data_IF_187752330381
#
_entry.id   IF_187752330381
#
_cell.length_a   1.000
_cell.length_b   1.000
_cell.length_c   1.000
_cell.angle_alpha   90.00
_cell.angle_beta   90.00
_cell.angle_gamma   90.00
#
_symmetry.space_group_name_H-M   'P 1'
#
loop_
_entity.id
_entity.type
_entity.pdbx_description
1 polymer ?
#
# COMPACT_ATOMS: atom_id res chain seq x y z
N UNK A 1 -11.14 2.44 22.35
CA UNK A 1 -9.64 2.50 22.10
C UNK A 1 -9.82 2.50 20.52
N UNK A 2 -9.58 3.91 19.82
CA UNK A 2 -9.53 3.53 18.54
C UNK A 2 -8.34 2.63 18.06
N UNK A 3 -7.58 1.92 17.39
CA UNK A 3 -6.48 1.37 17.17
C UNK A 3 -6.15 1.59 15.68
N UNK A 4 -5.05 3.37 15.84
CA UNK A 4 -4.86 3.99 14.72
C UNK A 4 -3.98 3.26 14.12
N UNK A 5 -4.31 2.51 13.05
CA UNK A 5 -3.91 1.83 12.09
C UNK A 5 -2.98 2.83 11.32
N UNK A 6 -1.65 3.15 11.58
CA UNK A 6 -0.79 4.07 11.02
C UNK A 6 -0.29 3.08 9.94
N UNK A 7 -0.75 3.94 8.67
CA UNK A 7 -0.27 2.86 6.82
C UNK A 7 1.38 3.40 6.90
N UNK A 8 2.31 2.70 6.42
CA UNK A 8 2.99 3.28 6.20
C UNK A 8 3.35 2.90 4.33
N UNK A 9 3.17 4.32 3.66
CA UNK A 9 3.68 3.84 2.38
C UNK A 9 4.86 4.11 1.51
N UNK A 10 5.70 3.26 0.76
CA UNK A 10 6.98 3.21 0.54
C UNK A 10 6.81 3.14 -1.20
N UNK A 11 8.02 3.85 -1.61
CA UNK A 11 8.35 3.77 -3.32
C UNK A 11 9.73 3.13 -3.30
N UNK A 12 10.01 1.73 -3.88
CA UNK A 12 10.97 1.71 -4.11
C UNK A 12 11.45 1.10 -6.13
N UNK A 13 12.70 1.55 -6.33
CA UNK A 13 13.11 0.98 -7.82
C UNK A 13 13.43 -0.11 -8.05
N UNK A 14 12.93 -1.62 -8.84
CA UNK A 14 13.31 -2.31 -9.04
C UNK A 14 14.24 -2.58 -9.60
N UNK A 15 15.08 -3.83 -9.80
CA UNK A 15 16.01 -4.22 -11.04
C UNK A 15 15.48 -4.87 -12.51
N UNK A 16 13.99 -4.57 -12.57
CA UNK A 16 13.52 -4.74 -13.99
C UNK A 16 13.13 -3.11 -14.33
N UNK A 17 13.51 -1.75 -13.75
CA UNK A 17 12.87 -0.88 -14.18
C UNK A 17 11.43 -0.49 -14.03
N UNK A 18 10.90 -0.89 -13.00
CA UNK A 18 9.89 -0.38 -12.35
C UNK A 18 9.49 -0.20 -11.37
N UNK A 19 8.43 0.77 -11.08
CA UNK A 19 8.15 1.71 -9.83
C UNK A 19 7.28 0.47 -9.00
N UNK A 20 7.83 0.03 -7.55
CA UNK A 20 6.96 -0.85 -6.89
C UNK A 20 6.79 0.02 -5.96
N UNK A 21 5.27 0.13 -5.63
CA UNK A 21 4.63 1.01 -4.18
C UNK A 21 4.19 -0.37 -3.26
N UNK A 22 4.58 0.12 -2.09
CA UNK A 22 4.26 -0.79 -0.87
C UNK A 22 3.25 -0.02 0.28
N UNK A 23 2.14 -0.79 0.41
CA UNK A 23 1.50 -0.23 1.93
C UNK A 23 1.65 -0.93 2.65
N UNK A 24 2.03 -0.67 4.04
CA UNK A 24 2.37 -1.94 5.17
C UNK A 24 1.79 -1.06 6.47
N UNK A 25 1.13 -1.94 7.50
CA UNK A 25 0.37 -1.22 8.47
C UNK A 25 1.91 -1.20 9.60
N UNK A 26 2.05 -0.27 10.23
CA UNK A 26 3.13 0.11 11.01
C UNK A 26 3.00 -1.16 12.29
N UNK A 27 2.11 -0.88 12.78
CA UNK A 27 1.94 -2.03 14.04
C UNK A 27 2.00 -3.39 13.90
N UNK A 28 1.93 -3.84 13.20
CA UNK A 28 1.65 -5.25 12.11
C UNK A 28 2.95 -5.69 11.74
N UNK A 29 3.43 -4.74 10.96
CA UNK A 29 4.39 -4.59 10.32
C UNK A 29 4.05 -5.31 8.81
N UNK A 30 2.72 -5.94 8.65
CA UNK A 30 2.32 -6.90 7.51
C UNK A 30 2.08 -5.93 6.24
N UNK A 31 2.87 -6.06 5.32
CA UNK A 31 2.47 -5.81 3.72
C UNK A 31 0.52 -5.80 3.56
N UNK A 32 0.01 -4.80 3.54
CA UNK A 32 -1.43 -5.41 2.95
C UNK A 32 -1.54 -5.04 1.60
N UNK A 33 -0.48 -3.63 0.37
CA UNK A 33 -0.95 -4.71 -0.38
C UNK A 33 0.29 -4.06 -0.91
N UNK A 34 0.67 -4.01 -2.66
CA UNK A 34 2.09 -3.98 -3.31
C UNK A 34 1.12 -3.66 -5.01
N UNK A 35 1.90 -2.88 -5.30
CA UNK A 35 1.77 -2.38 -6.68
C UNK A 35 3.23 -2.04 -7.70
N UNK A 36 2.84 -2.60 -8.69
CA UNK A 36 4.00 -1.92 -10.06
C UNK A 36 3.49 -1.09 -10.95
N UNK A 37 4.50 -0.45 -11.27
CA UNK A 37 3.67 1.07 -12.00
C UNK A 37 5.11 1.53 -12.72
N UNK A 38 4.74 1.93 -13.59
CA UNK A 38 5.90 2.94 -14.60
C UNK A 38 6.36 4.10 -14.31
N UNK A 39 5.93 4.43 -13.06
CA UNK A 39 6.13 5.81 -13.07
C UNK A 39 5.39 6.14 -11.50
N UNK A 40 5.97 6.80 -10.22
CA UNK A 40 5.31 6.97 -9.16
C UNK A 40 4.25 8.32 -9.50
N UNK A 41 3.21 8.19 -8.90
CA UNK A 41 1.91 9.23 -9.37
C UNK A 41 1.22 8.57 -7.92
N UNK A 42 0.31 9.54 -8.00
CA UNK A 42 -0.54 9.65 -6.31
C UNK A 42 -1.71 8.69 -6.89
N UNK A 43 -2.52 8.68 -7.85
CA UNK A 43 -3.52 7.82 -8.68
C UNK A 43 -2.87 6.30 -8.14
N UNK A 44 -1.95 6.08 -8.51
CA UNK A 44 -1.27 4.76 -8.45
C UNK A 44 -1.12 4.64 -6.53
N UNK A 45 -1.14 5.15 -5.96
CA UNK A 45 -1.40 5.41 -4.68
C UNK A 45 -2.71 5.26 -3.92
N UNK A 46 -3.65 5.96 -4.80
CA UNK A 46 -5.16 6.35 -4.11
C UNK A 46 -5.90 4.48 -4.42
N UNK A 47 -5.31 4.44 -5.74
CA UNK A 47 -6.02 2.85 -6.44
C UNK A 47 -5.32 1.83 -4.85
N UNK A 48 -4.06 1.64 -4.33
CA UNK A 48 -3.67 0.96 -3.89
C UNK A 48 -4.29 0.98 -2.50
N UNK A 49 -4.64 2.37 -2.09
CA UNK A 49 -5.26 2.50 -0.67
C UNK A 49 -6.93 1.83 -0.43
N UNK A 50 -7.33 2.18 -2.00
CA UNK A 50 -8.50 1.94 -2.13
C UNK A 50 -8.61 0.42 -2.04
N UNK A 51 -7.67 -0.89 -2.38
CA UNK A 51 -7.64 -1.75 -2.54
C UNK A 51 -7.42 -2.53 -1.04
N UNK A 52 -6.75 -1.78 -0.03
CA UNK A 52 -6.62 -2.02 1.09
C UNK A 52 -7.66 -1.88 1.98
N UNK A 53 -8.93 -0.55 2.09
CA UNK A 53 -9.95 -0.80 2.33
C UNK A 53 -10.97 -1.18 2.57
N UNK A 54 -11.37 -1.99 0.31
CA UNK A 54 -12.01 -2.88 0.31
C UNK A 54 -11.84 -4.27 1.14
N UNK A 55 -10.11 -4.52 1.31
CA UNK A 55 -10.13 -6.16 1.84
C UNK A 55 -10.26 -5.97 3.12
N UNK A 56 -10.44 -4.81 3.98
CA UNK A 56 -10.69 -4.49 5.57
C UNK A 56 -11.91 -4.88 5.34
N UNK A 57 -12.45 -4.25 4.62
CA UNK A 57 -14.45 -4.05 4.50
C UNK A 57 -15.06 -5.96 4.48
N UNK A 58 -14.06 -6.42 3.53
CA UNK A 58 -14.14 -7.63 3.45
C UNK A 58 -14.20 -9.09 4.73
N UNK A 59 -12.80 -8.43 5.48
CA UNK A 59 -13.06 -9.26 6.64
C UNK A 59 -13.68 -8.84 8.25
N UNK A 60 -14.81 -8.08 8.26
CA UNK A 60 -15.43 -7.62 9.07
C UNK A 60 -16.49 -8.84 9.14
#
# INVERSE_FOLDING_TARGET
>A
MHSSSALHIDWYYNSHGQWVCIVKDEASRMILALGEYTSRSTEAVIGLLDEVIKKSDKEV
#
